data_IF_249120802247
#
_entry.id   IF_249120802247
#
_cell.length_a   1.000
_cell.length_b   1.000
_cell.length_c   1.000
_cell.angle_alpha   90.00
_cell.angle_beta   90.00
_cell.angle_gamma   90.00
#
_symmetry.space_group_name_H-M   'P 1'
#
loop_
_entity.id
_entity.type
_entity.pdbx_description
1 polymer ?
#
# COMPACT_ATOMS: atom_id res chain seq x y z
N UNK A 1 22.74 -2.84 -6.23
CA UNK A 1 21.87 -2.04 -5.85
C UNK A 1 21.19 -0.95 -6.25
N UNK A 2 20.12 -0.47 -6.54
CA UNK A 2 19.54 0.47 -7.07
C UNK A 2 20.27 1.63 -6.38
N UNK A 3 20.41 2.80 -6.70
CA UNK A 3 20.74 4.27 -5.94
C UNK A 3 19.44 4.58 -5.62
N UNK A 4 19.78 5.87 -4.68
CA UNK A 4 18.63 6.27 -4.08
C UNK A 4 17.77 7.65 -5.09
N UNK A 5 18.68 8.00 -6.15
CA UNK A 5 17.92 9.22 -7.19
C UNK A 5 17.18 8.26 -8.27
N UNK A 6 17.72 7.20 -8.52
CA UNK A 6 16.81 6.31 -9.55
C UNK A 6 15.56 5.67 -8.90
N UNK A 7 15.51 5.37 -7.41
CA UNK A 7 14.19 5.02 -7.02
C UNK A 7 13.18 6.31 -6.98
N UNK A 8 13.40 7.12 -6.90
CA UNK A 8 12.98 8.49 -6.55
C UNK A 8 12.30 8.92 -7.72
N UNK A 9 13.41 8.61 -8.72
CA UNK A 9 12.66 8.73 -10.62
C UNK A 9 11.69 7.75 -10.91
N UNK A 10 11.98 6.89 -10.57
CA UNK A 10 10.54 6.04 -10.79
C UNK A 10 9.84 5.60 -10.00
N UNK A 11 9.44 5.98 -8.59
CA UNK A 11 8.62 6.10 -8.12
C UNK A 11 7.58 8.05 -8.36
N UNK A 12 8.71 8.69 -8.56
CA UNK A 12 7.76 9.73 -9.53
C UNK A 12 6.95 9.46 -10.68
N UNK A 13 7.67 8.36 -11.47
CA UNK A 13 6.78 8.20 -12.84
C UNK A 13 5.15 7.06 -12.17
N UNK A 14 5.33 5.96 -11.49
CA UNK A 14 4.12 6.05 -10.69
C UNK A 14 3.16 6.43 -10.17
N UNK A 15 3.68 7.33 -9.45
CA UNK A 15 2.78 8.99 -9.30
C UNK A 15 2.54 9.59 -10.37
N UNK A 16 2.78 9.53 -10.65
CA UNK A 16 2.19 10.67 -12.28
C UNK A 16 1.28 9.65 -12.61
N UNK A 17 1.59 9.02 -13.56
CA UNK A 17 0.79 7.31 -13.77
C UNK A 17 -0.86 7.05 -13.23
N UNK A 18 -0.43 7.24 -11.20
CA UNK A 18 -1.40 6.70 -10.73
C UNK A 18 -2.72 8.04 -11.19
N UNK A 19 -2.31 9.58 -11.24
CA UNK A 19 -3.01 10.81 -10.74
C UNK A 19 -3.92 11.20 -12.47
N UNK A 20 -3.29 10.52 -13.59
CA UNK A 20 -3.11 10.67 -15.15
C UNK A 20 -4.22 9.43 -15.36
N UNK A 21 -4.15 8.05 -14.70
CA UNK A 21 -5.34 7.07 -14.73
C UNK A 21 -6.63 7.30 -13.76
N UNK A 22 -6.71 8.22 -12.64
CA UNK A 22 -7.30 8.44 -12.26
C UNK A 22 -8.43 9.79 -13.01
N UNK A 23 -7.45 10.28 -13.60
CA UNK A 23 -8.14 11.76 -14.62
C UNK A 23 -9.23 11.21 -15.64
N UNK A 24 -8.35 10.09 -16.30
CA UNK A 24 -9.08 9.31 -17.34
C UNK A 24 -10.42 8.62 -16.79
N UNK A 25 -10.36 7.95 -15.60
CA UNK A 25 -11.38 7.10 -15.32
C UNK A 25 -12.36 8.17 -15.00
N UNK A 26 -12.37 9.60 -14.26
CA UNK A 26 -13.10 10.38 -13.97
C UNK A 26 -13.60 11.30 -14.71
N UNK A 27 -13.01 11.22 -16.36
CA UNK A 27 -13.51 12.03 -17.51
C UNK A 27 -14.58 11.13 -18.14
N UNK A 28 -14.18 9.37 -17.83
CA UNK A 28 -15.48 8.39 -18.91
C UNK A 28 -16.40 8.09 -18.03
N UNK A 29 -16.49 8.73 -16.41
CA UNK A 29 -17.71 8.75 -15.95
C UNK A 29 -18.61 9.43 -16.05
N UNK A 30 -17.80 10.70 -16.13
CA UNK A 30 -18.56 11.92 -16.42
C UNK A 30 -19.57 11.70 -17.75
N UNK A 31 -18.75 11.16 -18.87
CA UNK A 31 -19.25 10.99 -20.04
C UNK A 31 -20.20 10.17 -19.82
N UNK A 32 -20.11 9.31 -19.13
CA UNK A 32 -21.18 8.17 -19.64
C UNK A 32 -22.74 8.23 -18.43
N UNK A 33 -22.85 9.40 -17.84
CA UNK A 33 -23.92 10.23 -17.31
C UNK A 33 -24.62 9.42 -15.84
N UNK A 34 -23.38 8.71 -15.60
CA UNK A 34 -23.12 7.77 -14.31
C UNK A 34 -23.40 8.73 -13.09
N UNK A 35 -24.00 9.78 -12.61
CA UNK A 35 -23.96 10.16 -11.17
C UNK A 35 -24.17 9.74 -10.19
N UNK A 36 -24.92 8.82 -10.28
CA UNK A 36 -25.69 8.03 -8.96
C UNK A 36 -24.97 7.00 -8.17
N UNK A 37 -23.95 6.55 -9.05
CA UNK A 37 -23.07 5.67 -8.23
C UNK A 37 -22.26 6.12 -7.95
N UNK A 38 -22.07 6.61 -6.59
CA UNK A 38 -20.85 7.62 -6.19
C UNK A 38 -19.53 6.96 -6.42
N UNK A 39 -18.22 7.46 -6.26
CA UNK A 39 -16.90 7.58 -6.39
C UNK A 39 -16.30 6.06 -6.10
N UNK A 40 -17.52 5.04 -5.94
CA UNK A 40 -17.14 3.37 -5.57
C UNK A 40 -16.73 2.63 -6.89
N UNK A 41 -17.65 3.29 -7.73
CA UNK A 41 -16.91 2.59 -9.44
C UNK A 41 -15.74 3.24 -9.89
N UNK A 42 -15.22 4.54 -9.50
CA UNK A 42 -13.77 4.81 -10.00
C UNK A 42 -12.87 4.42 -8.71
N UNK A 43 -12.91 3.37 -7.86
CA UNK A 43 -12.09 2.98 -7.07
C UNK A 43 -12.33 1.39 -7.13
N UNK A 44 -12.87 0.66 -7.91
CA UNK A 44 -13.25 -0.58 -8.27
C UNK A 44 -12.64 -0.91 -9.16
N UNK A 45 -11.72 -0.29 -10.18
CA UNK A 45 -10.35 -0.90 -11.17
C UNK A 45 -9.23 -0.87 -10.74
N UNK A 46 -8.68 -0.78 -9.47
CA UNK A 46 -7.61 -0.96 -8.97
C UNK A 46 -6.09 -0.58 -9.76
N UNK A 47 -6.81 0.07 -10.62
CA UNK A 47 -5.79 0.38 -12.50
C UNK A 47 -4.74 0.97 -12.29
N UNK A 48 -5.13 2.26 -11.24
CA UNK A 48 -4.37 3.55 -10.77
C UNK A 48 -3.01 2.90 -9.97
N UNK A 49 -3.16 2.12 -9.15
CA UNK A 49 -2.36 1.30 -8.49
C UNK A 49 -0.94 0.45 -9.14
N UNK A 50 -1.90 0.84 -10.78
CA UNK A 50 -0.92 -0.15 -11.17
C UNK A 50 0.57 -0.03 -11.66
N UNK A 51 1.19 1.49 -11.98
CA UNK A 51 2.37 2.13 -11.88
C UNK A 51 3.25 2.16 -10.55
N UNK A 52 2.51 2.12 -9.68
CA UNK A 52 3.35 1.66 -8.16
C UNK A 52 3.60 0.16 -8.14
N UNK A 53 2.65 -0.86 -8.64
CA UNK A 53 2.95 -2.20 -8.53
C UNK A 53 3.94 -3.06 -9.30
N UNK A 54 3.75 -2.05 -10.88
CA UNK A 54 4.86 -2.77 -11.72
C UNK A 54 6.13 -2.31 -11.49
N UNK A 55 6.46 -1.08 -10.82
CA UNK A 55 7.44 -0.72 -10.50
C UNK A 55 8.00 -1.46 -9.18
N UNK A 56 7.50 -1.59 -8.46
CA UNK A 56 7.75 -2.55 -6.98
C UNK A 56 8.11 -3.95 -7.82
N UNK A 57 7.16 -4.66 -8.65
CA UNK A 57 8.05 -5.94 -9.40
C UNK A 57 8.68 -6.07 -10.53
N UNK A 58 9.11 -4.72 -11.12
CA UNK A 58 10.40 -4.40 -11.70
C UNK A 58 11.69 -4.48 -10.65
N UNK A 59 11.53 -3.75 -9.53
CA UNK A 59 12.92 -3.82 -8.61
C UNK A 59 13.20 -5.15 -8.11
N UNK A 60 11.65 -6.24 -7.95
CA UNK A 60 11.77 -7.19 -7.93
C UNK A 60 12.95 -8.14 -8.68
N UNK A 61 12.50 -8.13 -9.78
CA UNK A 61 12.84 -8.83 -11.03
C UNK A 61 14.89 -8.70 -11.08
N UNK A 62 15.24 -6.67 -10.72
CA UNK A 62 16.31 -6.70 -10.87
C UNK A 62 16.94 -7.55 -9.37
N UNK A 63 16.48 -7.28 -8.17
CA UNK A 63 17.10 -8.47 -7.11
C UNK A 63 17.21 -9.90 -7.76
N UNK A 64 17.46 -10.35 -8.76
CA UNK A 64 17.52 -11.58 -9.35
C UNK A 64 16.40 -12.42 -8.92
N UNK A 65 14.85 -11.87 -9.07
CA UNK A 65 13.65 -13.76 -8.65
C UNK A 65 13.33 -13.19 -10.23
N UNK A 66 13.25 -14.67 -10.83
CA UNK A 66 12.96 -14.92 -11.59
C UNK A 66 11.39 -14.41 -11.94
N UNK A 67 11.07 -13.76 -13.22
CA UNK A 67 9.41 -13.43 -13.47
C UNK A 67 8.48 -14.07 -13.23
N UNK A 68 8.50 -15.67 -13.28
CA UNK A 68 7.27 -17.05 -13.35
C UNK A 68 7.48 -16.92 -12.03
N UNK A 69 8.33 -15.83 -10.80
CA UNK A 69 7.94 -16.22 -9.12
C UNK A 69 7.05 -15.33 -8.99
N UNK A 70 7.04 -13.78 -9.87
CA UNK A 70 6.36 -12.67 -9.41
C UNK A 70 4.73 -12.82 -9.82
N UNK A 71 4.15 -12.37 -9.10
CA UNK A 71 2.89 -12.52 -9.74
C UNK A 71 1.84 -10.93 -9.14
N UNK A 72 1.38 -9.75 -10.12
CA UNK A 72 0.57 -9.24 -9.64
C UNK A 72 -0.30 -8.80 -11.11
N UNK A 73 -0.73 -10.03 -11.58
CA UNK A 73 -2.09 -9.61 -12.24
C UNK A 73 -2.77 -11.10 -11.95
N UNK A 74 -2.48 -12.08 -11.93
CA UNK A 74 -3.02 -13.22 -12.13
C UNK A 74 -2.31 -14.29 -10.45
N UNK A 75 -3.12 -15.04 -10.22
CA UNK A 75 -3.17 -15.95 -9.24
C UNK A 75 -2.07 -15.17 -7.57
N UNK A 76 -3.20 -14.18 -7.42
CA UNK A 76 -2.84 -13.15 -6.32
C UNK A 76 -3.53 -13.70 -5.05
N UNK A 77 -4.14 -14.35 -5.22
CA UNK A 77 -5.18 -15.29 -3.80
C UNK A 77 -4.37 -16.23 -2.90
N UNK A 78 -3.96 -15.79 -1.80
CA UNK A 78 -3.42 -17.02 -0.71
C UNK A 78 -4.42 -17.24 0.31
N UNK A 79 -4.32 -18.57 0.74
CA UNK A 79 -5.15 -18.93 1.64
C UNK A 79 -5.11 -17.99 2.96
N UNK A 80 -6.59 -18.40 3.28
CA UNK A 80 -6.78 -17.06 4.55
C UNK A 80 -6.76 -18.55 5.90
N UNK A 81 -6.83 -18.03 7.05
CA UNK A 81 -7.21 -18.63 8.27
C UNK A 81 -8.56 -18.39 8.51
N UNK A 82 -8.79 -17.04 8.78
CA UNK A 82 -10.02 -16.84 9.47
C UNK A 82 -11.19 -16.67 7.61
N UNK A 83 -11.16 -16.86 6.64
CA UNK A 83 -11.66 -16.68 5.40
C UNK A 83 -10.35 -17.89 4.30
N UNK A 84 -11.46 -18.15 3.18
CA UNK A 84 -11.18 -19.30 2.56
C UNK A 84 -10.04 -18.70 1.85
N UNK A 85 -10.07 -17.56 1.29
CA UNK A 85 -8.64 -17.00 0.85
C UNK A 85 -8.81 -15.11 0.90
N UNK A 86 -7.53 -14.92 0.85
CA UNK A 86 -7.34 -13.40 0.46
C UNK A 86 -6.62 -12.78 -1.05
N UNK A 87 -7.49 -11.99 -1.80
CA UNK A 87 -6.43 -11.40 -3.24
C UNK A 87 -5.43 -10.33 -2.20
N UNK A 88 -3.98 -10.54 -2.92
CA UNK A 88 -3.14 -9.41 -2.23
C UNK A 88 -2.90 -8.79 -3.94
N UNK A 89 -2.39 -7.77 -3.67
CA UNK A 89 -1.58 -6.98 -4.93
C UNK A 89 -0.66 -7.33 -5.47
N UNK A 90 0.48 -7.58 -4.78
CA UNK A 90 1.85 -8.38 -5.80
C UNK A 90 1.98 -9.63 -4.42
N UNK A 91 2.50 -10.82 -5.17
CA UNK A 91 3.22 -11.94 -4.43
C UNK A 91 4.32 -12.12 -5.26
N UNK A 92 5.26 -13.01 -4.18
CA UNK A 92 6.42 -13.35 -4.88
C UNK A 92 6.33 -14.74 -4.61
N UNK A 93 6.14 -15.61 -5.29
CA UNK A 93 6.02 -17.33 -4.45
C UNK A 93 7.36 -18.26 -5.18
N UNK A 94 8.39 -18.75 -4.83
CA UNK A 94 9.27 -19.62 -5.40
C UNK A 94 9.39 -20.88 -4.67
N UNK A 95 10.06 -21.81 -5.29
CA UNK A 95 9.62 -22.97 -4.81
C UNK A 95 8.44 -23.59 -4.33
N UNK A 96 7.40 -22.98 -4.39
CA UNK A 96 6.06 -23.10 -3.46
C UNK A 96 6.30 -22.55 -2.16
N UNK A 97 7.06 -21.83 -2.06
CA UNK A 97 7.53 -20.48 -0.39
C UNK A 97 6.79 -19.44 -0.76
N UNK A 98 5.88 -18.73 -0.33
CA UNK A 98 5.75 -17.54 -0.09
C UNK A 98 7.01 -16.33 0.86
N UNK A 99 7.82 -15.60 -0.61
CA UNK A 99 8.52 -14.65 0.19
C UNK A 99 8.32 -13.27 0.58
N UNK A 100 7.10 -13.18 -0.22
CA UNK A 100 6.80 -11.68 -0.27
C UNK A 100 5.04 -11.43 -0.55
N UNK A 101 4.22 -11.14 0.50
CA UNK A 101 2.98 -10.65 -0.11
C UNK A 101 2.77 -9.15 0.41
N UNK A 102 2.66 -8.20 -0.73
CA UNK A 102 2.00 -6.73 -0.79
C UNK A 102 0.84 -5.86 -0.92
N UNK A 103 0.68 -5.37 -0.10
CA UNK A 103 -0.48 -4.39 -0.41
C UNK A 103 -0.31 -3.15 -0.40
N UNK A 104 -1.42 -2.24 -1.47
CA UNK A 104 -0.72 -1.22 -2.26
C UNK A 104 -2.62 0.09 -2.21
N UNK A 105 -2.26 0.45 -1.20
CA UNK A 105 -3.84 1.40 -1.30
C UNK A 105 -3.32 2.90 -1.36
N UNK A 106 -4.19 3.50 -1.54
CA UNK A 106 -4.42 4.89 -1.46
C UNK A 106 -5.64 5.20 -1.13
N UNK A 107 -5.90 6.67 -0.71
CA UNK A 107 -7.18 7.52 -0.35
C UNK A 107 -6.99 8.66 -0.98
N UNK A 108 -8.20 8.98 -1.94
CA UNK A 108 -8.76 10.34 -2.21
C UNK A 108 -10.12 10.90 -1.80
N UNK A 109 -10.49 11.82 -1.90
CA UNK A 109 -11.54 12.13 -0.83
C UNK A 109 -12.57 12.37 -1.73
N UNK A 110 -13.44 12.68 -0.74
CA UNK A 110 -13.89 13.78 0.04
C UNK A 110 -14.38 12.63 1.61
N UNK A 111 -14.13 11.31 1.39
CA UNK A 111 -15.22 10.63 2.52
C UNK A 111 -13.63 10.32 3.40
N UNK A 112 -12.74 10.97 3.56
CA UNK A 112 -11.21 10.42 4.69
C UNK A 112 -11.70 9.91 6.13
N UNK A 113 -12.65 10.12 6.73
CA UNK A 113 -13.18 9.50 7.84
C UNK A 113 -13.50 8.30 7.82
N UNK A 114 -14.23 7.92 7.08
CA UNK A 114 -15.04 6.53 6.44
C UNK A 114 -14.00 5.34 6.40
N UNK A 115 -12.98 5.90 5.23
CA UNK A 115 -12.30 5.06 4.07
C UNK A 115 -10.89 5.05 5.81
N UNK A 116 -10.88 6.04 6.46
CA UNK A 116 -9.25 5.87 7.31
C UNK A 116 -9.80 4.26 8.07
N UNK A 117 -11.07 4.50 8.39
CA UNK A 117 -11.29 3.51 9.67
C UNK A 117 -11.35 2.26 8.74
N UNK A 118 -11.44 2.01 7.37
CA UNK A 118 -12.31 0.93 6.60
C UNK A 118 -10.82 0.42 6.67
N UNK A 119 -9.55 1.53 6.05
CA UNK A 119 -8.18 0.76 5.90
C UNK A 119 -7.40 0.22 6.93
N UNK A 120 -7.86 1.22 8.18
CA UNK A 120 -7.66 0.22 9.56
C UNK A 120 -7.81 -1.24 9.61
N UNK A 121 -8.91 -1.13 9.63
CA UNK A 121 -9.61 -2.76 10.15
C UNK A 121 -9.18 -3.59 8.92
N UNK A 122 -9.26 -3.77 7.56
CA UNK A 122 -8.78 -4.23 6.66
C UNK A 122 -6.85 -4.53 6.70
N UNK A 123 -6.40 -3.52 6.32
CA UNK A 123 -4.75 -3.91 7.12
C UNK A 123 -4.75 -4.67 8.06
N UNK A 124 -5.53 -4.68 9.56
CA UNK A 124 -5.21 -4.96 10.59
C UNK A 124 -5.69 -6.69 10.13
N UNK A 125 -6.56 -6.58 10.02
CA UNK A 125 -7.14 -8.22 9.63
C UNK A 125 -6.42 -9.12 8.42
N UNK A 126 -6.15 -8.31 7.29
CA UNK A 126 -5.13 -9.32 6.36
C UNK A 126 -3.82 -9.46 6.91
N UNK A 127 -3.36 -8.84 7.56
CA UNK A 127 -2.31 -9.36 8.27
C UNK A 127 -2.09 -10.11 9.26
N UNK A 128 -3.14 -9.87 10.28
CA UNK A 128 -3.26 -11.73 11.70
C UNK A 128 -3.36 -12.76 11.02
N UNK A 129 -4.54 -12.62 9.45
CA UNK A 129 -5.32 -13.42 8.87
C UNK A 129 -3.81 -13.81 8.30
N UNK A 130 -3.15 -13.43 7.73
CA UNK A 130 -1.87 -14.04 6.49
C UNK A 130 -0.87 -15.01 7.72
N UNK A 131 -0.87 -13.87 9.10
CA UNK A 131 0.22 -14.33 10.15
C UNK A 131 -0.21 -15.97 10.56
N UNK A 132 -1.46 -16.02 11.31
CA UNK A 132 -2.19 -17.09 12.00
C UNK A 132 -2.34 -18.28 10.36
N UNK A 133 -2.23 -17.91 9.46
CA UNK A 133 -2.17 -18.87 8.26
C UNK A 133 -0.74 -19.41 8.24
N UNK A 134 -0.23 -18.37 7.86
CA UNK A 134 1.92 -19.19 8.35
C UNK A 134 2.19 -20.02 9.29
N UNK A 135 1.34 -19.39 10.43
CA UNK A 135 1.62 -20.39 11.28
C UNK A 135 1.08 -21.74 11.84
N UNK A 136 -0.03 -21.66 11.03
CA UNK A 136 -0.48 -22.93 10.92
C UNK A 136 -0.21 -24.07 9.45
N UNK A 137 1.12 -23.19 9.04
CA UNK A 137 1.65 -23.87 8.11
C UNK A 137 0.69 -24.44 6.30
N UNK A 138 0.11 -23.06 6.14
CA UNK A 138 -0.67 -23.13 4.92
C UNK A 138 0.20 -22.47 3.98
N UNK A 139 1.52 -21.93 4.09
CA UNK A 139 2.50 -21.60 2.91
C UNK A 139 4.09 -22.93 2.16
N UNK A 140 3.99 -23.89 3.52
CA UNK A 140 4.93 -24.37 3.28
C UNK A 140 6.00 -23.83 3.83
N UNK A 141 6.14 -22.78 4.14
CA UNK A 141 7.22 -22.11 4.87
C UNK A 141 8.20 -22.36 6.01
N UNK A 142 9.36 -22.41 5.50
CA UNK A 142 10.52 -22.27 6.69
C UNK A 142 10.79 -21.07 7.16
N UNK A 143 10.67 -20.19 6.25
CA UNK A 143 11.16 -18.95 6.19
C UNK A 143 9.80 -17.80 6.19
N UNK A 144 10.28 -16.84 7.34
CA UNK A 144 8.89 -15.81 7.18
C UNK A 144 8.87 -15.10 6.01
N UNK A 145 7.46 -14.76 5.37
CA UNK A 145 7.44 -14.18 4.15
C UNK A 145 7.76 -12.63 4.93
N UNK A 146 8.11 -11.80 3.73
CA UNK A 146 8.16 -9.99 3.93
C UNK A 146 6.65 -9.53 3.77
N UNK A 147 5.78 -8.89 4.45
CA UNK A 147 4.98 -8.34 4.18
C UNK A 147 4.87 -6.77 4.03
N UNK A 148 4.33 -6.28 2.92
CA UNK A 148 4.83 -5.18 3.07
C UNK A 148 3.27 -4.22 2.87
N UNK A 149 2.98 -2.63 3.16
CA UNK A 149 1.92 -1.98 3.30
C UNK A 149 2.58 -1.08 2.72
N UNK A 150 2.58 -0.64 0.93
CA UNK A 150 2.27 0.91 0.50
C UNK A 150 0.73 1.71 0.55
N UNK A 151 1.14 3.06 1.15
CA UNK A 151 -0.28 3.58 1.13
C UNK A 151 0.18 5.50 0.41
N UNK A 152 -0.73 5.52 -0.21
CA UNK A 152 -0.56 6.88 -1.05
C UNK A 152 -1.93 8.00 -0.62
N UNK A 153 -1.75 8.79 0.28
CA UNK A 153 -2.93 9.88 0.63
C UNK A 153 -2.68 11.44 -0.32
N UNK A 154 -4.10 11.50 -1.09
CA UNK A 154 -4.28 12.79 -1.78
C UNK A 154 -3.74 13.92 -0.48
N UNK A 155 -2.82 14.91 -1.25
CA UNK A 155 -2.45 16.14 -0.52
C UNK A 155 -3.32 17.13 -0.70
N UNK A 156 -3.92 17.43 0.03
CA UNK A 156 -4.98 18.42 0.22
C UNK A 156 -5.31 19.23 1.12
N UNK A 157 -6.11 20.03 1.49
CA UNK A 157 -6.71 20.67 2.66
C UNK A 157 -7.69 19.91 4.12
N UNK A 158 -8.34 19.56 3.43
CA UNK A 158 -9.01 18.31 3.64
C UNK A 158 -8.24 17.01 4.82
N UNK A 159 -7.04 16.42 3.72
CA UNK A 159 -6.73 15.42 4.57
C UNK A 159 -5.36 16.27 5.80
N UNK A 160 -5.08 17.27 5.27
CA UNK A 160 -4.24 18.06 6.34
C UNK A 160 -4.49 19.34 7.79
N UNK A 161 -6.29 19.31 7.34
CA UNK A 161 -6.55 19.94 8.35
C UNK A 161 -7.13 19.07 9.66
N UNK A 162 -6.82 19.86 10.66
CA UNK A 162 -6.76 18.91 12.19
C UNK A 162 -8.57 18.75 12.28
N UNK A 163 -8.93 17.70 12.82
CA UNK A 163 -9.89 16.50 12.95
C UNK A 163 -9.95 16.47 14.58
N UNK A 164 -11.02 17.07 14.76
CA UNK A 164 -11.47 16.88 16.73
C UNK A 164 -12.09 15.30 16.42
N UNK A 165 -11.48 14.93 17.76
CA UNK A 165 -12.20 13.53 18.44
C UNK A 165 -13.31 13.57 19.36
N UNK A 166 -13.56 12.50 19.72
CA UNK A 166 -14.56 12.78 20.65
C UNK A 166 -14.49 11.80 21.56
N UNK A 167 -14.48 12.23 23.28
CA UNK A 167 -14.13 11.53 24.79
C UNK A 167 -15.01 10.98 25.25
N UNK A 168 -16.15 10.42 25.06
CA UNK A 168 -17.24 10.62 25.93
C UNK A 168 -17.03 9.56 27.28
N UNK A 169 -16.37 8.48 27.06
CA UNK A 169 -15.89 7.47 27.90
C UNK A 169 -14.83 7.65 28.64
N UNK A 170 -13.87 7.33 27.23
CA UNK A 170 -11.81 7.41 27.74
C UNK A 170 -11.24 8.19 26.87
N UNK A 171 -10.09 8.64 27.57
CA UNK A 171 -9.43 9.43 26.62
C UNK A 171 -8.63 8.57 25.60
N UNK A 172 -8.69 9.49 24.31
CA UNK A 172 -7.79 8.81 23.31
C UNK A 172 -6.29 9.11 23.77
N UNK A 173 -5.58 8.31 22.84
CA UNK A 173 -4.05 8.12 22.92
C UNK A 173 -3.86 9.97 22.15
N UNK A 174 -2.71 10.57 23.06
CA UNK A 174 -2.63 11.93 22.67
C UNK A 174 -2.39 12.00 21.48
N UNK A 175 -1.52 11.68 20.56
CA UNK A 175 -1.19 11.45 19.55
C UNK A 175 -2.48 11.31 18.27
N UNK A 176 -3.22 11.67 18.47
CA UNK A 176 -4.67 11.28 17.77
C UNK A 176 -5.24 12.76 17.99
N UNK A 177 -5.30 13.43 19.28
CA UNK A 177 -5.95 15.18 19.54
C UNK A 177 -5.80 15.99 18.08
N UNK A 178 -6.71 16.32 17.57
CA UNK A 178 -6.35 17.03 16.81
C UNK A 178 -5.56 16.52 15.29
N UNK A 179 -5.15 15.84 15.38
CA UNK A 179 -4.73 14.61 14.17
C UNK A 179 -5.12 15.19 13.01
N UNK A 180 -4.83 15.40 11.96
CA UNK A 180 -5.04 15.53 10.44
C UNK A 180 -5.33 14.10 9.69
N UNK A 181 -5.91 14.03 8.63
CA UNK A 181 -6.08 12.18 8.49
C UNK A 181 -4.15 11.93 7.84
N UNK A 182 -3.75 12.97 7.24
CA UNK A 182 -2.21 12.84 6.83
C UNK A 182 -1.93 12.32 8.03
N UNK A 183 -1.37 12.98 9.19
CA UNK A 183 -0.98 12.72 10.47
C UNK A 183 -1.78 11.13 10.96
N UNK A 184 -2.87 11.23 10.86
CA UNK A 184 -3.57 9.64 11.15
C UNK A 184 -3.02 8.34 10.63
N UNK A 185 -2.95 8.55 8.92
CA UNK A 185 -1.94 7.21 8.53
C UNK A 185 -0.75 7.51 8.41
N UNK A 186 0.08 8.35 9.13
CA UNK A 186 1.49 8.48 9.27
C UNK A 186 1.33 7.53 10.39
N UNK A 187 0.58 7.61 11.20
CA UNK A 187 0.56 7.16 12.81
C UNK A 187 0.61 5.58 12.46
N UNK A 188 -0.91 5.26 11.42
CA UNK A 188 -1.44 3.97 11.32
C UNK A 188 0.02 3.19 10.75
N UNK A 189 0.65 3.63 9.38
CA UNK A 189 1.79 3.44 8.66
C UNK A 189 2.94 2.88 9.85
N UNK A 190 3.01 3.59 10.75
CA UNK A 190 4.52 3.14 11.71
C UNK A 190 4.03 2.49 12.45
N UNK A 191 2.67 2.12 13.39
CA UNK A 191 2.03 1.31 13.94
C UNK A 191 2.15 -0.22 13.37
N UNK A 192 2.23 0.11 12.28
CA UNK A 192 1.82 -1.21 11.59
C UNK A 192 3.35 -2.28 11.47
N UNK A 193 4.15 -1.25 11.64
CA UNK A 193 5.51 -1.95 11.32
C UNK A 193 5.95 -2.37 13.07
N UNK A 194 5.33 -1.37 14.06
CA UNK A 194 6.00 -1.14 15.54
C UNK A 194 5.58 -2.23 16.13
N UNK A 195 3.94 -2.58 15.81
CA UNK A 195 3.43 -4.14 16.59
C UNK A 195 3.57 -5.32 15.51
N UNK A 196 4.63 -5.11 14.45
CA UNK A 196 4.75 -5.79 13.65
C UNK A 196 3.88 -6.64 12.76
N UNK A 197 2.25 -6.02 12.41
CA UNK A 197 1.49 -6.88 11.28
C UNK A 197 2.27 -6.72 10.38
N UNK A 198 3.13 -5.53 9.57
CA UNK A 198 3.75 -5.72 8.54
C UNK A 198 5.38 -5.59 8.71
N UNK A 199 5.81 -6.18 8.07
CA UNK A 199 7.63 -5.96 7.68
C UNK A 199 7.93 -4.59 7.09
N UNK A 200 7.14 -4.05 6.94
CA UNK A 200 7.86 -2.27 6.16
C UNK A 200 6.32 -2.01 5.90
N UNK A 201 6.20 -0.29 6.13
CA UNK A 201 5.38 -0.05 5.30
C UNK A 201 5.68 1.76 4.66
N UNK A 202 5.12 1.86 3.41
CA UNK A 202 5.84 3.36 3.06
C UNK A 202 4.47 4.10 2.47
N UNK A 203 4.59 5.63 2.84
CA UNK A 203 3.57 6.36 2.95
C UNK A 203 4.36 7.34 2.88
N UNK A 204 3.36 7.82 1.51
CA UNK A 204 3.59 9.26 0.34
C UNK A 204 2.30 9.96 0.43
N UNK A 205 2.21 11.40 0.56
CA UNK A 205 1.22 12.48 -0.25
C UNK A 205 1.45 12.69 -1.55
N UNK A 206 0.53 13.07 -2.13
CA UNK A 206 0.53 13.57 -3.64
C UNK A 206 -0.78 14.38 -3.57
N UNK A 207 -0.85 15.62 -4.34
CA UNK A 207 -1.62 16.59 -4.82
C UNK A 207 -1.98 16.15 -6.12
N UNK A 208 -3.47 16.09 -6.45
CA UNK A 208 -4.26 15.94 -7.72
C UNK A 208 -3.37 16.59 -8.68
N UNK A 209 -2.88 17.53 -8.31
CA UNK A 209 -2.50 18.95 -9.49
C UNK A 209 -1.22 18.29 -9.54
N UNK A 210 0.07 18.71 -8.66
CA UNK A 210 1.20 18.64 -8.90
C UNK A 210 1.25 16.98 -8.92
N UNK A 211 0.78 16.10 -8.40
CA UNK A 211 0.95 14.54 -8.85
C UNK A 211 0.73 13.94 -10.02
N UNK A 212 0.10 14.70 -11.17
CA UNK A 212 -0.12 14.38 -12.11
C UNK A 212 1.27 14.56 -13.48
N UNK A 213 1.94 15.26 -12.60
CA UNK A 213 3.57 15.37 -12.99
C UNK A 213 5.01 15.02 -11.86
N UNK A 214 3.78 13.82 -11.28
CA UNK A 214 5.07 12.73 -10.14
C UNK A 214 5.41 13.71 -9.23
N UNK A 215 4.73 14.48 -8.82
CA UNK A 215 5.18 15.19 -7.07
C UNK A 215 4.19 14.39 -6.46
N UNK A 216 5.06 14.70 -5.04
CA UNK A 216 5.04 13.51 -3.86
C UNK A 216 6.11 14.12 -2.59
N UNK A 217 5.33 13.87 -1.44
CA UNK A 217 6.00 14.04 -0.30
C UNK A 217 5.99 12.88 0.26
N UNK A 218 7.19 12.56 0.93
CA UNK A 218 7.46 11.41 2.34
C UNK A 218 7.67 11.96 3.72
N UNK A 219 6.40 12.19 4.10
CA UNK A 219 6.12 13.38 5.80
C UNK A 219 7.04 12.07 6.56
N UNK A 220 7.51 11.39 6.50
CA UNK A 220 7.88 10.28 7.77
C UNK A 220 9.11 9.89 7.36
N UNK A 221 10.62 10.09 7.65
CA UNK A 221 11.70 9.78 7.09
C UNK A 221 11.76 8.37 7.76
N UNK A 222 11.42 7.27 8.35
CA UNK A 222 11.06 6.14 8.80
C UNK A 222 10.00 5.16 7.54
N UNK A 223 9.29 5.86 7.15
CA UNK A 223 8.05 5.13 6.39
C UNK A 223 8.62 5.83 5.22
N UNK A 224 9.47 6.35 4.37
CA UNK A 224 9.87 6.48 2.91
C UNK A 224 10.00 5.41 2.11
N UNK A 225 9.93 5.77 0.81
CA UNK A 225 9.95 4.15 -0.07
C UNK A 225 11.35 3.63 -0.44
N UNK A 226 12.28 4.93 -0.36
CA UNK A 226 13.78 3.78 -0.49
C UNK A 226 13.71 2.97 1.00
N UNK A 227 13.56 3.10 2.03
CA UNK A 227 13.59 1.70 3.24
C UNK A 227 12.53 1.05 3.07
N UNK A 228 11.67 1.28 1.95
CA UNK A 228 10.35 0.60 2.11
C UNK A 228 11.48 -0.50 0.74
N UNK A 229 11.85 -0.04 -0.03
CA UNK A 229 12.08 -0.97 -1.14
C UNK A 229 13.37 -1.89 -0.75
N UNK A 230 14.42 -1.31 0.15
CA UNK A 230 15.72 -1.68 0.94
C UNK A 230 15.21 -2.99 1.43
N UNK A 231 14.33 -2.53 2.38
CA UNK A 231 14.26 -3.84 3.24
C UNK A 231 12.90 -4.93 2.24
N UNK A 232 11.95 -4.85 1.38
CA UNK A 232 11.41 -5.87 0.37
C UNK A 232 13.29 -6.57 -0.56
N UNK A 233 13.91 -6.04 -0.76
CA UNK A 233 15.34 -6.42 -2.00
C UNK A 233 15.99 -7.19 -0.45
N UNK A 234 16.28 -7.00 0.56
CA UNK A 234 17.23 -7.75 1.73
C UNK A 234 16.39 -8.58 1.76
N UNK A 235 15.66 -8.99 2.12
CA UNK A 235 14.34 -10.18 2.28
C UNK A 235 14.85 -11.36 0.70
N UNK A 236 14.63 -10.59 0.16
CA UNK A 236 14.78 -11.18 -1.78
C UNK A 236 16.68 -11.82 -1.74
N UNK A 237 17.49 -11.03 -1.26
CA UNK A 237 18.88 -11.56 -1.50
C UNK A 237 19.06 -12.83 -1.25
N UNK A 238 18.92 -13.47 0.00
CA UNK A 238 18.92 -14.50 0.29
C UNK A 238 18.28 -15.51 -1.39
N UNK A 239 17.18 -15.10 -1.90
CA UNK A 239 16.52 -16.18 -2.99
C UNK A 239 17.11 -15.89 -4.61
N UNK A 240 17.53 -14.82 -4.89
CA UNK A 240 17.51 -14.46 -6.19
C UNK A 240 19.06 -15.22 -6.72
N UNK A 241 18.60 -15.90 -7.92
CA UNK A 241 19.60 -16.48 -8.91
C UNK A 241 20.75 -15.52 -9.13
N UNK A 242 22.07 -16.12 -8.59
CA UNK A 242 23.10 -15.48 -9.59
C UNK A 242 23.52 -15.05 -10.66
#
# INVERSE_FOLDING_TARGET
MINKSEIQSRLKKAVAFYWQTRDTQGKKQKAQGSSDQGARSSVTGGAQMDGIIQLLSEIILESGIPKSCIHYHQFLQLPGYFRPTKEWDLLVVKNRQLLIALEAKSQVGPSFGNNFNNRTEEAIGSALDLWTAFREGAFNAMIKPWLGYFFMLEDCKSSNRPVKVQEPHFKVFPEFINASYAKRYELFCRKLVRERHYTASSFILSSKIAGKKGTFTEPAPDLNFEMFVRSMSGQLSAFGDK
#
